data_IF_534691959655
#
_entry.id   IF_534691959655
#
_cell.length_a   1.000
_cell.length_b   1.000
_cell.length_c   1.000
_cell.angle_alpha   90.00
_cell.angle_beta   90.00
_cell.angle_gamma   90.00
#
_symmetry.space_group_name_H-M   'P 1'
#
loop_
_entity.id
_entity.type
_entity.pdbx_description
1 polymer ?
#
# COMPACT_ATOMS: atom_id res chain seq x y z
N UNK A 1 15.79 21.45 -76.28
CA UNK A 1 16.55 21.38 -75.66
C UNK A 1 15.81 21.33 -74.10
N UNK A 2 15.78 20.28 -73.25
CA UNK A 2 14.76 20.05 -72.33
C UNK A 2 15.34 19.69 -71.41
N UNK A 3 15.80 20.24 -70.20
CA UNK A 3 15.77 20.49 -68.75
C UNK A 3 15.04 19.76 -67.96
N UNK A 4 15.93 18.75 -66.94
CA UNK A 4 14.47 18.22 -66.35
C UNK A 4 15.08 18.93 -64.55
N UNK A 5 14.76 19.23 -63.92
CA UNK A 5 15.20 19.18 -62.57
C UNK A 5 15.41 17.82 -61.62
N UNK A 6 16.54 17.04 -60.96
CA UNK A 6 16.42 16.43 -60.09
C UNK A 6 16.26 16.32 -59.19
N UNK A 7 15.59 16.19 -58.22
CA UNK A 7 15.06 16.37 -57.18
C UNK A 7 15.46 14.85 -56.38
N UNK A 8 15.86 15.56 -54.82
CA UNK A 8 17.04 14.55 -54.04
C UNK A 8 15.61 13.61 -53.33
N UNK A 9 15.86 12.60 -53.26
CA UNK A 9 15.44 11.42 -53.07
C UNK A 9 16.39 11.56 -51.24
N UNK A 10 15.71 12.15 -50.46
CA UNK A 10 16.33 12.25 -49.18
C UNK A 10 15.81 12.63 -47.70
N UNK A 11 14.55 12.37 -47.99
CA UNK A 11 13.72 13.21 -46.87
C UNK A 11 12.26 12.34 -46.36
N UNK A 12 12.71 11.00 -46.37
CA UNK A 12 11.51 10.18 -45.72
C UNK A 12 12.07 9.00 -44.33
N UNK A 13 12.90 9.49 -43.57
CA UNK A 13 12.95 8.10 -42.78
C UNK A 13 13.56 9.10 -41.27
N UNK A 14 12.82 9.59 -40.34
CA UNK A 14 12.88 10.28 -38.97
C UNK A 14 11.40 10.56 -38.57
N UNK A 15 10.45 9.37 -38.93
CA UNK A 15 9.32 9.60 -37.94
C UNK A 15 8.98 8.27 -37.40
N UNK A 16 9.59 7.66 -36.97
CA UNK A 16 9.52 6.14 -36.31
C UNK A 16 10.21 6.32 -34.84
N UNK A 17 10.44 6.57 -33.70
CA UNK A 17 10.64 6.73 -32.50
C UNK A 17 10.53 7.92 -31.59
N UNK A 18 9.33 8.20 -32.17
CA UNK A 18 8.40 8.80 -30.59
C UNK A 18 7.23 8.08 -30.32
N UNK A 19 7.21 6.84 -29.70
CA UNK A 19 6.32 6.40 -29.00
C UNK A 19 6.41 6.53 -27.76
N UNK A 20 4.83 7.63 -27.39
CA UNK A 20 4.84 7.80 -25.80
C UNK A 20 4.81 7.05 -25.11
N UNK A 21 5.81 6.57 -23.90
CA UNK A 21 5.10 5.14 -23.18
C UNK A 21 4.64 6.20 -22.12
N UNK A 22 2.88 5.66 -22.58
CA UNK A 22 1.84 6.19 -21.77
C UNK A 22 1.86 5.10 -20.60
N UNK A 23 2.14 5.73 -19.63
CA UNK A 23 2.31 4.88 -18.22
C UNK A 23 0.52 5.18 -17.80
N UNK A 24 -0.14 4.47 -17.90
CA UNK A 24 -1.80 3.91 -17.76
C UNK A 24 -1.20 4.05 -16.50
N UNK A 25 -1.86 4.79 -15.54
CA UNK A 25 -1.87 4.73 -14.05
C UNK A 25 -3.32 4.45 -13.90
N UNK A 26 -3.35 2.71 -13.49
CA UNK A 26 -4.56 2.54 -13.15
C UNK A 26 -4.54 3.09 -12.11
N UNK A 27 -5.29 3.74 -11.60
CA UNK A 27 -5.72 4.45 -10.60
C UNK A 27 -7.03 3.05 -10.20
N UNK A 28 -6.29 2.86 -8.66
CA UNK A 28 -6.90 1.33 -8.27
C UNK A 28 -8.15 1.89 -7.81
N UNK A 29 -9.06 1.57 -8.86
CA UNK A 29 -10.63 1.29 -8.50
C UNK A 29 -11.20 0.86 -7.62
N UNK A 30 -9.96 -0.32 -7.63
CA UNK A 30 -10.22 -1.75 -6.71
C UNK A 30 -10.84 -1.57 -5.50
N UNK A 31 -12.31 -2.46 -4.99
CA UNK A 31 -12.18 -2.48 -3.37
C UNK A 31 -10.94 -3.46 -2.90
N UNK A 32 -10.32 -3.14 -2.67
CA UNK A 32 -9.70 -4.24 -1.73
C UNK A 32 -10.10 -4.81 -0.55
N UNK A 33 -9.30 -5.73 0.10
CA UNK A 33 -9.71 -5.89 1.51
C UNK A 33 -8.88 -5.96 2.35
N UNK A 34 -8.48 -6.85 3.41
CA UNK A 34 -8.01 -6.77 4.70
C UNK A 34 -8.23 -8.29 5.43
N UNK A 35 -7.10 -9.15 5.43
CA UNK A 35 -7.56 -10.37 6.41
C UNK A 35 -6.62 -9.95 8.09
N UNK A 36 -7.62 -10.81 9.08
CA UNK A 36 -6.58 -10.04 10.20
C UNK A 36 -6.36 -11.43 10.91
N UNK A 37 -5.29 -11.88 10.89
CA UNK A 37 -4.92 -13.29 11.87
C UNK A 37 -4.53 -13.45 13.49
N UNK A 38 -4.84 -13.28 14.46
CA UNK A 38 -4.28 -13.53 15.57
C UNK A 38 -4.23 -14.36 16.52
N UNK A 39 -2.82 -14.68 17.11
CA UNK A 39 -3.06 -15.55 17.71
C UNK A 39 -3.86 -16.04 19.24
N UNK A 40 -4.62 -16.83 19.08
CA UNK A 40 -5.55 -16.97 20.10
C UNK A 40 -5.34 -17.52 21.70
N UNK A 41 -4.24 -18.33 21.38
CA UNK A 41 -3.59 -18.93 22.62
C UNK A 41 -2.40 -17.80 23.26
N UNK A 42 -1.75 -17.14 22.99
CA UNK A 42 -1.35 -16.62 23.62
C UNK A 42 -0.99 -15.08 23.41
N UNK A 43 -2.08 -14.29 21.92
CA UNK A 43 -2.31 -13.49 22.04
C UNK A 43 -1.05 -12.36 21.77
N UNK A 44 -0.01 -12.93 21.87
CA UNK A 44 1.35 -11.78 21.24
C UNK A 44 1.82 -11.53 19.84
N UNK A 45 1.00 -11.96 19.38
CA UNK A 45 1.14 -11.62 17.96
C UNK A 45 -0.33 -11.28 17.12
N UNK A 46 -0.22 -10.16 16.26
CA UNK A 46 -1.33 -10.28 15.18
C UNK A 46 -0.64 -10.15 13.73
N UNK A 47 -1.23 -10.62 12.64
CA UNK A 47 -0.33 -10.57 11.42
C UNK A 47 -1.85 -10.22 10.64
N UNK A 48 -1.95 -8.61 9.86
CA UNK A 48 -2.31 -7.99 8.85
C UNK A 48 -2.70 -8.10 7.50
N UNK A 49 -2.80 -8.74 6.73
CA UNK A 49 -2.85 -8.86 4.93
C UNK A 49 -3.57 -7.73 4.52
N UNK A 50 -3.19 -7.25 3.52
CA UNK A 50 -4.12 -6.36 2.64
C UNK A 50 -3.89 -7.17 1.41
N UNK A 51 -5.31 -7.21 0.36
CA UNK A 51 -5.57 -7.46 -0.65
C UNK A 51 -5.99 -6.44 -1.67
N UNK A 52 -5.53 -6.45 -3.23
CA UNK A 52 -6.04 -6.10 -3.90
C UNK A 52 -7.63 -6.64 -4.51
N UNK A 53 -8.02 -6.06 -5.56
CA UNK A 53 -9.18 -6.40 -6.14
C UNK A 53 -9.26 -7.55 -6.66
N UNK A 54 -7.83 -8.06 -7.16
CA UNK A 54 -7.24 -9.12 -7.69
C UNK A 54 -7.29 -10.29 -6.72
N UNK A 55 -7.41 -10.12 -5.81
CA UNK A 55 -6.64 -11.18 -4.66
C UNK A 55 -5.29 -11.22 -4.52
N UNK A 56 -4.43 -9.86 -5.04
CA UNK A 56 -2.46 -10.11 -4.74
C UNK A 56 -2.82 -9.66 -3.66
N UNK A 57 -1.53 -10.01 -2.88
CA UNK A 57 -1.33 -9.69 -1.54
C UNK A 57 -0.81 -8.40 -1.63
N UNK A 58 -0.72 -7.16 -1.50
CA UNK A 58 0.07 -5.72 -1.52
C UNK A 58 0.55 -5.37 -0.13
N UNK A 59 0.04 -5.76 1.02
CA UNK A 59 0.99 -6.07 2.45
C UNK A 59 0.99 -6.66 3.29
N UNK A 60 1.60 -6.93 3.78
CA UNK A 60 1.40 -7.74 5.27
C UNK A 60 2.59 -7.38 5.95
N UNK A 61 1.80 -7.32 7.47
CA UNK A 61 2.80 -6.77 8.56
C UNK A 61 2.36 -7.81 9.71
N UNK A 62 3.54 -8.08 10.75
CA UNK A 62 2.93 -8.31 12.15
C UNK A 62 3.69 -7.55 12.96
N UNK A 63 2.28 -7.62 13.77
CA UNK A 63 2.41 -6.49 15.20
C UNK A 63 2.56 -7.42 16.38
N UNK A 64 3.72 -7.57 16.69
CA UNK A 64 4.35 -8.13 18.01
C UNK A 64 3.86 -7.31 19.19
N UNK A 65 3.29 -8.09 20.14
CA UNK A 65 2.22 -7.90 21.30
C UNK A 65 1.54 -7.09 21.46
N UNK A 66 1.14 -7.41 19.97
CA UNK A 66 -0.41 -6.70 19.58
C UNK A 66 -1.41 -7.91 19.36
N UNK A 67 -2.81 -7.50 19.81
CA UNK A 67 -3.89 -8.41 19.88
C UNK A 67 -5.22 -7.81 19.22
N UNK A 68 -5.37 -7.61 18.25
CA UNK A 68 -6.40 -7.01 17.25
C UNK A 68 -7.57 -8.07 17.74
N UNK A 69 -8.94 -7.33 18.57
CA UNK A 69 -10.06 -8.16 18.64
C UNK A 69 -11.74 -7.48 17.92
N UNK A 70 -11.60 -8.08 16.62
CA UNK A 70 -12.64 -7.72 16.08
C UNK A 70 -13.84 -8.41 16.68
N UNK A 71 -14.07 -9.54 17.73
CA UNK A 71 -15.59 -9.87 17.79
C UNK A 71 -15.70 -9.42 19.36
N UNK A 72 -15.38 -8.68 20.13
CA UNK A 72 -15.71 -8.47 21.74
C UNK A 72 -16.50 -6.89 21.91
N UNK A 73 -16.16 -6.46 21.11
CA UNK A 73 -16.88 -4.93 21.51
C UNK A 73 -17.22 -3.90 20.50
N UNK A 74 -18.48 -3.94 20.01
CA UNK A 74 -18.85 -3.37 18.64
C UNK A 74 -18.56 -1.73 18.27
N UNK A 75 -18.04 -0.80 19.66
CA UNK A 75 -17.25 0.32 19.00
C UNK A 75 -15.95 -0.16 19.23
N UNK A 76 -14.99 -0.33 19.75
CA UNK A 76 -13.92 -1.07 19.49
C UNK A 76 -13.77 -1.88 18.28
N UNK A 77 -14.20 -2.31 17.56
CA UNK A 77 -13.91 -3.63 17.00
C UNK A 77 -14.15 -2.00 15.57
N UNK A 78 -15.64 -1.29 15.45
CA UNK A 78 -15.25 0.18 14.52
C UNK A 78 -14.35 0.36 14.04
N UNK A 79 -13.63 0.90 15.39
CA UNK A 79 -12.53 1.75 15.34
C UNK A 79 -11.33 1.17 14.88
N UNK A 80 -10.77 -0.26 14.92
CA UNK A 80 -10.06 -1.06 14.50
C UNK A 80 -10.03 -1.67 12.68
N UNK A 81 -11.23 -1.75 12.46
CA UNK A 81 -11.77 -1.68 10.81
C UNK A 81 -12.03 -0.60 10.41
N UNK A 82 -11.99 0.58 10.81
CA UNK A 82 -11.85 2.16 9.85
C UNK A 82 -10.32 2.34 10.16
N UNK A 83 -9.43 2.17 10.63
CA UNK A 83 -8.35 2.47 10.44
C UNK A 83 -7.83 1.21 10.03
N UNK A 84 -8.56 -0.06 9.65
CA UNK A 84 -7.27 -0.96 8.35
C UNK A 84 -8.06 -0.76 7.54
N UNK A 85 -9.56 -0.07 7.33
CA UNK A 85 -9.89 0.81 5.79
C UNK A 85 -8.94 1.76 5.01
N UNK A 86 -8.39 2.30 6.22
CA UNK A 86 -7.41 3.84 6.08
C UNK A 86 -6.08 3.74 5.79
N UNK A 87 -5.78 2.23 6.63
CA UNK A 87 -4.50 1.94 5.94
C UNK A 87 -4.51 1.08 4.49
N UNK A 88 -5.34 0.40 4.20
CA UNK A 88 -5.76 -0.49 3.04
C UNK A 88 -6.19 0.60 2.14
N UNK A 89 -6.62 1.86 1.93
CA UNK A 89 -6.54 3.08 1.23
C UNK A 89 -5.52 3.54 0.61
N UNK A 90 -4.37 4.01 2.21
CA UNK A 90 -3.10 4.16 1.84
C UNK A 90 -2.09 3.49 0.57
N UNK A 91 -2.19 2.14 1.53
CA UNK A 91 -1.57 1.13 0.71
C UNK A 91 -1.60 0.95 -1.02
N UNK A 92 -3.26 0.89 -1.03
CA UNK A 92 -3.72 1.34 -2.58
C UNK A 92 -3.52 1.92 -3.10
N UNK A 93 -3.47 3.28 -2.76
CA UNK A 93 -3.05 4.44 -3.31
C UNK A 93 -1.26 4.97 -3.87
N UNK A 94 -1.05 4.47 -2.93
CA UNK A 94 0.18 4.16 -3.32
C UNK A 94 1.21 3.04 -2.42
N UNK A 95 1.23 1.99 -3.54
CA UNK A 95 2.33 0.84 -3.26
C UNK A 95 3.44 0.93 -2.89
N UNK A 96 4.08 1.44 -2.86
CA UNK A 96 5.51 1.85 -2.15
C UNK A 96 5.49 1.89 -0.47
N UNK A 97 4.35 2.53 -0.20
CA UNK A 97 3.68 2.17 1.42
C UNK A 97 3.72 0.89 1.84
N UNK A 98 3.18 0.05 0.62
CA UNK A 98 3.20 -1.36 1.23
C UNK A 98 4.49 -1.93 1.59
N UNK A 99 5.78 -1.05 1.25
CA UNK A 99 7.04 -1.76 0.80
C UNK A 99 7.55 -1.26 2.65
N UNK A 100 6.67 -0.26 3.43
CA UNK A 100 7.36 0.02 4.76
C UNK A 100 6.63 -1.04 5.85
N UNK A 101 7.73 -1.98 6.36
CA UNK A 101 7.31 -2.96 7.37
C UNK A 101 6.45 -2.19 8.88
N UNK A 102 6.28 -1.14 9.17
CA UNK A 102 5.94 -0.23 10.38
C UNK A 102 4.44 0.58 9.87
N UNK A 103 4.03 0.25 9.21
CA UNK A 103 2.50 1.38 8.54
C UNK A 103 1.77 1.35 9.95
N UNK A 104 1.50 -0.07 10.32
CA UNK A 104 0.56 -0.89 11.39
C UNK A 104 0.84 -0.91 12.61
N UNK A 105 2.16 -0.66 12.80
CA UNK A 105 2.84 -0.80 13.80
C UNK A 105 2.71 0.32 15.14
N UNK A 106 3.18 1.28 13.65
CA UNK A 106 3.16 2.79 14.33
C UNK A 106 1.47 3.50 14.80
N UNK A 107 0.35 2.99 14.11
CA UNK A 107 -0.95 2.97 14.37
C UNK A 107 -1.44 2.35 15.23
N UNK A 108 -1.01 1.14 15.59
CA UNK A 108 -1.42 0.39 16.50
C UNK A 108 -0.82 -0.30 17.91
N UNK A 109 0.58 0.60 17.70
CA UNK A 109 1.56 0.62 19.04
C UNK A 109 0.85 1.17 19.86
N UNK A 110 0.46 0.89 21.37
CA UNK A 110 -0.06 1.02 22.62
C UNK A 110 1.27 2.08 22.81
N UNK A 111 1.00 3.29 22.69
CA UNK A 111 1.61 4.27 23.46
C UNK A 111 3.05 4.50 23.72
N UNK A 112 3.87 4.20 23.36
CA UNK A 112 5.63 3.76 24.14
C UNK A 112 5.59 5.00 25.23
N UNK A 113 4.48 4.61 26.86
CA UNK A 113 5.02 5.71 27.82
C UNK A 113 5.88 6.00 28.07
N UNK A 114 6.59 7.60 27.71
CA UNK A 114 8.07 7.74 28.38
C UNK A 114 8.71 6.71 29.85
N UNK A 115 9.37 6.54 29.87
CA UNK A 115 9.52 5.85 31.41
C UNK A 115 9.25 7.12 32.37
N UNK A 116 8.71 7.27 33.44
CA UNK A 116 8.54 8.57 34.38
C UNK A 116 9.69 8.81 35.01
N UNK A 117 10.23 9.22 35.06
CA UNK A 117 11.71 9.63 35.56
C UNK A 117 11.86 10.11 37.03
N UNK A 118 10.34 9.69 37.54
CA UNK A 118 10.50 10.14 39.35
C UNK A 118 10.38 9.22 40.01
N UNK A 119 11.06 7.51 39.75
CA UNK A 119 11.50 6.96 41.04
C UNK A 119 12.91 6.50 41.04
N UNK A 120 13.71 7.56 41.27
CA UNK A 120 15.03 7.52 42.01
C UNK A 120 14.80 8.23 42.90
N UNK A 121 14.70 7.31 44.40
CA UNK A 121 14.88 7.57 45.80
C UNK A 121 16.21 7.76 46.28
#
# INVERSE_FOLDING_TARGET
>A
MKTSPLLPLGTLLVFLTLAPLAQAQTQPTGLGYWNVETNLTTRDYTIVRFYNDQDQLVYEETLLNVYLDLGRRPGRCRRIQSRLDLALQQVLQNPAAGQNPTLLAQQFSPNSRPPRPYAAR
#
